data_IF_030498115236
#
_entry.id   IF_030498115236
#
_cell.length_a   1.000
_cell.length_b   1.000
_cell.length_c   1.000
_cell.angle_alpha   90.00
_cell.angle_beta   90.00
_cell.angle_gamma   90.00
#
_symmetry.space_group_name_H-M   'P 1'
#
loop_
_entity.id
_entity.type
_entity.pdbx_description
1 polymer ?
#
# COMPACT_ATOMS: atom_id res chain seq x y z
N UNK A 1 0.50 -15.79 -2.41
CA UNK A 1 -0.53 -14.15 -1.02
C UNK A 1 -0.83 -15.03 0.06
N UNK A 2 -0.72 -14.61 1.65
CA UNK A 2 -1.14 -14.71 2.74
C UNK A 2 -2.32 -13.61 3.20
N UNK A 3 -3.45 -14.46 4.23
CA UNK A 3 -4.06 -13.44 4.12
C UNK A 3 -3.99 -12.34 5.16
N UNK A 4 -2.69 -11.88 5.78
CA UNK A 4 -2.34 -11.29 6.65
C UNK A 4 -0.77 -11.18 6.93
N UNK A 5 -0.61 -10.05 7.41
CA UNK A 5 0.74 -9.32 7.62
C UNK A 5 1.42 -10.40 8.90
N UNK A 6 0.77 -10.65 9.56
CA UNK A 6 1.01 -12.14 11.11
C UNK A 6 1.79 -13.59 9.90
N UNK A 7 0.87 -14.05 9.38
CA UNK A 7 0.64 -15.09 8.38
C UNK A 7 2.56 -14.86 7.68
N UNK A 8 2.81 -13.62 7.37
CA UNK A 8 3.97 -13.63 6.05
C UNK A 8 4.90 -13.29 7.37
N UNK A 9 5.34 -13.14 8.80
CA UNK A 9 6.37 -13.20 9.66
C UNK A 9 6.46 -14.56 9.70
N UNK A 10 5.33 -15.11 10.13
CA UNK A 10 5.39 -16.82 10.72
C UNK A 10 5.70 -17.72 9.18
N UNK A 11 5.81 -17.71 8.06
CA UNK A 11 6.06 -18.08 7.08
C UNK A 11 7.29 -18.16 7.17
N UNK A 12 7.73 -16.61 7.17
CA UNK A 12 9.76 -16.61 7.46
C UNK A 12 10.59 -16.99 8.05
N UNK A 13 9.47 -16.99 9.72
CA UNK A 13 10.39 -17.27 10.53
C UNK A 13 10.16 -18.98 10.75
N UNK A 14 9.18 -20.05 9.90
CA UNK A 14 9.14 -20.99 9.83
C UNK A 14 10.35 -21.84 8.64
N UNK A 15 10.45 -21.10 7.85
CA UNK A 15 11.72 -21.23 6.87
C UNK A 15 10.70 -21.61 5.82
N UNK A 16 9.53 -21.54 5.68
CA UNK A 16 8.84 -21.66 4.31
C UNK A 16 8.45 -20.81 3.32
N UNK A 17 9.17 -19.72 3.79
CA UNK A 17 9.43 -18.81 2.53
C UNK A 17 10.81 -18.02 2.96
N UNK A 18 11.62 -17.57 2.10
CA UNK A 18 13.05 -17.19 2.13
C UNK A 18 13.05 -15.83 2.61
N UNK A 19 11.81 -14.81 2.31
CA UNK A 19 11.79 -13.54 2.01
C UNK A 19 10.17 -13.17 2.50
N UNK A 20 9.85 -12.58 3.28
CA UNK A 20 8.48 -11.69 3.51
C UNK A 20 8.48 -10.27 3.02
N UNK A 21 7.38 -9.92 2.07
CA UNK A 21 7.02 -8.77 2.15
C UNK A 21 5.67 -8.13 2.50
N UNK A 22 6.46 -7.00 2.93
CA UNK A 22 4.88 -6.73 3.96
C UNK A 22 4.96 -4.91 4.06
N UNK A 23 4.19 -3.90 4.00
CA UNK A 23 3.68 -2.73 3.73
C UNK A 23 4.06 -2.32 5.24
N UNK A 24 4.71 -1.23 5.10
CA UNK A 24 5.18 -0.60 6.50
C UNK A 24 4.68 1.15 6.51
N UNK A 25 4.46 1.69 5.59
CA UNK A 25 3.62 3.08 5.50
C UNK A 25 2.83 3.28 3.76
N UNK A 26 1.76 3.86 3.95
CA UNK A 26 1.51 4.76 2.34
C UNK A 26 1.00 6.15 3.21
N UNK A 27 1.36 6.83 1.62
CA UNK A 27 1.27 8.17 1.86
C UNK A 27 -0.25 8.71 2.38
N UNK A 28 -1.22 8.13 1.82
CA UNK A 28 -2.90 8.51 2.37
C UNK A 28 -3.02 8.09 3.48
N UNK A 29 -2.64 6.74 4.39
CA UNK A 29 -2.51 6.28 5.59
C UNK A 29 -1.96 6.87 6.65
N UNK A 30 -0.59 7.28 6.29
CA UNK A 30 0.86 6.86 7.19
C UNK A 30 1.10 5.46 7.75
N UNK A 31 1.45 5.63 8.78
CA UNK A 31 2.22 4.13 9.03
C UNK A 31 1.19 2.98 9.40
N UNK A 32 1.69 1.85 9.13
CA UNK A 32 0.97 0.22 9.10
C UNK A 32 1.71 -0.15 10.54
N UNK A 33 0.21 -0.07 11.46
CA UNK A 33 0.99 -0.15 12.95
C UNK A 33 1.01 -1.72 13.41
N UNK A 34 0.29 -2.72 12.32
CA UNK A 34 0.53 -4.45 12.71
C UNK A 34 1.79 -4.35 12.28
N UNK A 35 2.48 -3.91 11.06
CA UNK A 35 3.63 -4.55 10.50
C UNK A 35 4.73 -4.23 11.84
N UNK A 36 4.60 -2.66 12.18
CA UNK A 36 5.46 -2.40 13.50
C UNK A 36 5.27 -3.41 14.70
N UNK A 37 4.26 -3.16 15.11
CA UNK A 37 3.76 -4.74 16.48
C UNK A 37 4.57 -5.59 16.13
N UNK A 38 4.27 -6.44 14.88
CA UNK A 38 5.38 -7.79 14.59
C UNK A 38 6.74 -7.81 14.74
N UNK A 39 7.40 -6.50 14.99
CA UNK A 39 8.99 -6.19 15.32
C UNK A 39 8.92 -6.37 16.22
N UNK A 40 8.02 -6.15 17.10
CA UNK A 40 8.35 -6.29 18.71
C UNK A 40 8.97 -7.37 19.32
N UNK A 41 8.01 -9.04 18.89
CA UNK A 41 8.57 -10.16 18.62
C UNK A 41 8.75 -11.05 17.89
N UNK A 42 9.25 -10.28 16.57
CA UNK A 42 9.58 -11.56 15.75
C UNK A 42 11.34 -11.22 15.49
N UNK A 43 12.26 -12.26 15.40
CA UNK A 43 13.55 -11.54 15.20
C UNK A 43 13.96 -11.95 13.69
N UNK A 44 13.12 -11.55 12.91
CA UNK A 44 13.31 -11.28 11.33
C UNK A 44 13.96 -9.90 11.32
N UNK A 45 14.92 -10.14 9.76
CA UNK A 45 15.82 -8.86 9.44
C UNK A 45 14.88 -8.05 8.25
N UNK A 46 15.07 -7.05 8.29
CA UNK A 46 14.57 -5.72 7.30
C UNK A 46 16.00 -6.11 6.22
N UNK A 47 15.84 -6.67 4.68
CA UNK A 47 16.62 -7.09 3.99
C UNK A 47 16.72 -6.23 2.63
N UNK A 48 15.42 -5.26 2.67
CA UNK A 48 15.71 -3.78 1.87
C UNK A 48 13.91 -3.59 1.83
N UNK A 49 13.91 -2.48 0.77
CA UNK A 49 12.64 -1.77 0.91
C UNK A 49 12.49 -1.48 -0.43
N UNK A 50 11.08 -1.40 -0.68
CA UNK A 50 10.54 -1.10 -2.21
C UNK A 50 9.37 -0.14 -1.96
N UNK A 51 9.51 0.65 -2.83
CA UNK A 51 8.14 1.71 -3.06
C UNK A 51 7.11 1.38 -4.33
N UNK A 52 6.22 1.59 -3.61
CA UNK A 52 5.10 1.19 -4.78
C UNK A 52 4.45 2.29 -5.06
N UNK A 53 4.62 3.00 -6.34
CA UNK A 53 3.52 4.18 -6.91
C UNK A 53 1.98 3.04 -6.96
N UNK A 54 1.04 3.81 -6.40
CA UNK A 54 -0.37 3.24 -6.61
C UNK A 54 -1.37 4.33 -7.43
N UNK A 55 -1.31 3.93 -8.50
CA UNK A 55 -2.70 4.62 -9.70
C UNK A 55 -3.51 3.78 -9.63
N UNK A 56 -4.71 4.59 -9.64
CA UNK A 56 -5.78 4.21 -9.91
C UNK A 56 -6.48 4.48 -11.59
N UNK A 57 -6.97 3.55 -12.20
CA UNK A 57 -7.48 3.20 -12.96
C UNK A 57 -8.92 3.09 -13.82
N UNK A 58 -9.73 3.67 -13.98
CA UNK A 58 -10.75 3.50 -14.03
C UNK A 58 -11.18 2.27 -15.63
N UNK A 59 -11.91 1.28 -15.22
CA UNK A 59 -11.84 0.07 -16.09
C UNK A 59 -13.38 -0.11 -16.53
N UNK A 60 -13.85 -0.49 -17.40
CA UNK A 60 -15.02 -0.89 -18.39
C UNK A 60 -14.62 -2.59 -19.25
N UNK A 61 -16.07 -3.10 -19.12
CA UNK A 61 -16.20 -4.29 -20.07
C UNK A 61 -15.96 -3.27 -21.46
N UNK A 62 -16.76 -2.18 -21.95
CA UNK A 62 -17.07 -2.16 -23.10
C UNK A 62 -15.46 -0.63 -23.43
N UNK A 63 -15.10 -0.32 -22.38
CA UNK A 63 -13.93 0.71 -22.24
C UNK A 63 -14.36 2.29 -22.83
N UNK A 64 -15.51 2.16 -22.94
CA UNK A 64 -16.46 3.88 -23.02
C UNK A 64 -17.05 4.31 -22.17
N UNK A 65 -17.10 5.58 -21.76
CA UNK A 65 -17.21 6.73 -20.41
C UNK A 65 -18.82 6.71 -20.54
N UNK A 66 -18.89 6.94 -21.25
CA UNK A 66 -20.62 7.36 -22.02
C UNK A 66 -21.76 6.04 -21.41
N UNK A 67 -20.85 5.19 -21.34
CA UNK A 67 -21.76 3.76 -20.84
C UNK A 67 -21.54 3.67 -19.19
N UNK A 68 -21.00 4.54 -18.58
CA UNK A 68 -20.93 3.67 -17.33
C UNK A 68 -22.32 4.70 -16.57
N UNK A 69 -23.03 4.11 -15.66
CA UNK A 69 -23.77 3.71 -14.69
C UNK A 69 -23.81 3.87 -13.62
N UNK A 70 -22.89 2.93 -13.19
CA UNK A 70 -21.97 2.30 -12.10
C UNK A 70 -20.43 2.13 -11.49
N UNK A 71 -20.32 2.79 -10.65
CA UNK A 71 -18.83 2.29 -10.27
C UNK A 71 -18.22 1.79 -9.16
N UNK A 72 -17.72 0.83 -8.95
CA UNK A 72 -17.55 -0.17 -8.14
C UNK A 72 -16.05 -0.14 -7.82
N UNK A 73 -15.81 0.24 -6.85
CA UNK A 73 -14.34 -0.10 -6.20
C UNK A 73 -14.10 -0.03 -4.48
N UNK A 74 -13.25 -0.93 -3.86
CA UNK A 74 -12.95 -0.11 -2.48
C UNK A 74 -13.61 1.03 -1.72
N UNK A 75 -13.64 0.97 -0.73
CA UNK A 75 -13.92 2.35 -0.49
C UNK A 75 -12.91 3.62 -0.54
N UNK A 76 -11.35 2.96 -0.22
CA UNK A 76 -10.53 4.03 -0.20
C UNK A 76 -10.07 4.46 -1.73
N UNK A 77 -10.30 3.47 -2.28
CA UNK A 77 -10.05 4.01 -4.20
C UNK A 77 -11.29 4.77 -4.20
N UNK A 78 -12.29 4.70 -3.80
CA UNK A 78 -13.67 5.51 -3.97
C UNK A 78 -13.30 6.93 -3.98
N UNK A 79 -12.65 7.18 -2.23
CA UNK A 79 -12.21 8.37 -1.73
C UNK A 79 -10.97 9.03 -2.51
N UNK A 80 -9.84 8.26 -2.69
CA UNK A 80 -9.49 8.82 -3.87
C UNK A 80 -9.10 9.47 -5.18
N UNK A 81 -10.51 8.80 -5.52
CA UNK A 81 -10.49 9.54 -7.14
C UNK A 81 -11.99 10.43 -6.77
N UNK A 82 -12.67 10.87 -5.85
CA UNK A 82 -13.86 11.79 -5.97
C UNK A 82 -14.20 12.47 -6.74
N UNK A 83 -13.07 13.21 -6.58
CA UNK A 83 -12.89 14.92 -7.48
C UNK A 83 -13.14 14.33 -8.81
N UNK A 84 -12.02 13.38 -9.23
CA UNK A 84 -12.17 12.88 -11.16
C UNK A 84 -13.53 13.10 -10.90
N UNK A 85 -14.13 11.53 -10.19
CA UNK A 85 -15.55 10.84 -10.27
C UNK A 85 -16.34 12.44 -10.87
N UNK A 86 -16.53 13.04 -9.76
CA UNK A 86 -17.50 14.37 -9.37
C UNK A 86 -17.68 14.92 -11.34
N UNK A 87 -16.39 14.78 -11.16
CA UNK A 87 -16.19 15.56 -13.07
C UNK A 87 -16.75 15.42 -13.63
N UNK A 88 -16.09 13.97 -14.53
CA UNK A 88 -16.24 13.36 -15.15
C UNK A 88 -17.74 11.89 -15.11
N UNK A 89 -17.98 11.73 -14.42
CA UNK A 89 -19.15 11.09 -14.15
C UNK A 89 -20.07 11.16 -12.76
N UNK A 90 -20.53 12.61 -12.86
CA UNK A 90 -21.44 12.91 -11.57
C UNK A 90 -22.76 12.29 -11.46
N UNK A 91 -23.12 11.43 -12.63
CA UNK A 91 -24.52 10.84 -12.04
C UNK A 91 -24.62 9.19 -11.73
N UNK A 92 -22.96 9.18 -11.80
CA UNK A 92 -22.55 7.38 -11.73
C UNK A 92 -22.96 7.20 -10.42
N UNK A 93 -23.21 6.19 -10.02
CA UNK A 93 -23.38 5.57 -8.63
C UNK A 93 -22.12 4.65 -8.22
N UNK A 94 -21.57 4.99 -7.27
CA UNK A 94 -20.58 4.75 -7.01
C UNK A 94 -20.85 3.93 -5.54
N UNK A 95 -20.30 2.26 -5.33
CA UNK A 95 -20.80 1.22 -4.97
C UNK A 95 -19.54 0.28 -4.24
N UNK A 96 -19.74 0.69 -3.13
CA UNK A 96 -18.58 -0.08 -2.65
C UNK A 96 -18.80 -1.51 -2.92
N UNK A 97 -17.07 -2.18 -2.35
CA UNK A 97 -16.65 -3.25 -2.94
C UNK A 97 -15.84 -3.37 -1.96
N UNK A 98 -15.46 -4.91 -1.38
CA UNK A 98 -14.87 -5.49 -0.20
C UNK A 98 -13.26 -5.27 -0.72
N UNK A 99 -13.13 -5.67 -1.89
CA UNK A 99 -11.72 -4.93 -2.94
C UNK A 99 -12.16 -4.51 -3.82
N UNK A 100 -10.65 -4.36 -4.66
CA UNK A 100 -10.36 -3.72 -5.69
C UNK A 100 -10.68 -5.12 -6.89
N UNK A 101 -10.12 -5.79 -6.68
CA UNK A 101 -10.41 -7.18 -7.77
C UNK A 101 -11.74 -7.66 -7.44
N UNK A 102 -12.29 -7.72 -6.30
CA UNK A 102 -13.72 -7.84 -6.37
C UNK A 102 -14.65 -7.01 -7.29
N UNK A 103 -13.96 -5.79 -7.03
CA UNK A 103 -14.84 -4.62 -8.09
C UNK A 103 -15.13 -5.03 -9.22
N UNK A 104 -13.46 -5.06 -9.85
CA UNK A 104 -13.02 -5.84 -10.94
C UNK A 104 -14.12 -6.80 -11.68
N UNK A 105 -13.77 -7.85 -10.58
CA UNK A 105 -14.90 -9.29 -11.21
C UNK A 105 -16.42 -8.82 -11.31
N UNK A 106 -16.77 -8.24 -10.42
CA UNK A 106 -18.10 -7.68 -10.66
C UNK A 106 -18.49 -6.95 -11.89
N UNK A 107 -17.70 -5.96 -12.43
CA UNK A 107 -17.66 -4.83 -13.67
C UNK A 107 -17.45 -6.10 -15.01
N UNK A 108 -17.00 -6.67 -14.78
CA UNK A 108 -17.11 -8.25 -15.93
C UNK A 108 -18.62 -8.49 -16.64
N UNK A 109 -18.74 -8.40 -15.73
CA UNK A 109 -20.64 -8.92 -15.63
C UNK A 109 -21.61 -7.70 -16.41
N UNK A 110 -20.96 -7.07 -16.43
CA UNK A 110 -21.72 -5.63 -16.70
C UNK A 110 -21.29 -5.12 -17.43
N UNK A 111 -22.22 -4.21 -18.64
CA UNK A 111 -22.12 -2.84 -19.89
C UNK A 111 -21.81 -1.77 -19.33
N UNK A 112 -22.60 -1.34 -18.17
CA UNK A 112 -23.27 0.07 -17.59
C UNK A 112 -22.39 -0.03 -16.56
N UNK A 113 -21.56 -0.99 -16.21
CA UNK A 113 -20.65 -0.76 -15.32
C UNK A 113 -18.96 -0.43 -15.60
N UNK A 114 -18.02 0.05 -14.33
CA UNK A 114 -16.23 0.33 -13.81
C UNK A 114 -16.19 -0.26 -13.31
N UNK A 115 -14.94 -0.27 -13.16
CA UNK A 115 -14.13 -0.50 -11.65
C UNK A 115 -13.33 0.74 -11.65
N UNK A 116 -13.02 0.99 -10.29
CA UNK A 116 -11.30 1.61 -9.96
C UNK A 116 -10.59 0.41 -9.31
N UNK A 117 -9.00 0.21 -10.03
CA UNK A 117 -8.22 -0.63 -9.54
C UNK A 117 -7.05 -0.14 -10.25
N UNK A 118 -5.88 -0.95 -9.73
CA UNK A 118 -4.76 -1.13 -10.81
C UNK A 118 -4.80 -1.44 -11.84
N UNK A 119 -3.90 -1.02 -12.60
CA UNK A 119 -3.49 -1.30 -14.16
C UNK A 119 -3.36 -2.76 -14.25
N UNK A 120 -3.18 -3.26 -13.71
CA UNK A 120 -3.24 -5.22 -13.92
C UNK A 120 -4.29 -6.33 -13.59
N UNK A 121 -5.22 -5.38 -12.92
CA UNK A 121 -6.91 -5.62 -12.85
C UNK A 121 -7.30 -5.98 -14.07
N UNK A 122 -7.09 -5.07 -15.46
CA UNK A 122 -7.21 -4.56 -16.33
C UNK A 122 -7.30 -6.20 -17.33
N UNK A 123 -6.00 -6.55 -17.35
CA UNK A 123 -5.22 -7.63 -18.04
C UNK A 123 -5.94 -9.06 -17.03
N UNK A 124 -6.61 -9.21 -15.75
CA UNK A 124 -6.30 -10.05 -14.98
C UNK A 124 -8.26 -10.46 -15.46
N UNK A 125 -9.20 -9.26 -15.38
CA UNK A 125 -10.41 -9.58 -15.56
C UNK A 125 -10.58 -9.16 -16.82
N UNK A 126 -10.04 -8.85 -17.62
CA UNK A 126 -10.04 -8.97 -19.55
C UNK A 126 -11.14 -7.27 -19.40
N UNK A 127 -10.76 -6.12 -18.75
CA UNK A 127 -11.19 -5.13 -19.03
C UNK A 127 -10.64 -4.34 -19.66
N UNK A 128 -11.24 -2.95 -20.10
CA UNK A 128 -10.40 -1.78 -20.94
C UNK A 128 -10.09 -0.89 -20.10
N UNK A 129 -8.98 -0.05 -20.00
CA UNK A 129 -8.87 1.06 -19.76
C UNK A 129 -9.39 2.40 -20.34
N UNK A 130 -10.35 2.76 -19.49
CA UNK A 130 -11.50 4.05 -20.03
C UNK A 130 -10.47 5.66 -19.83
N UNK A 131 -9.92 5.42 -18.63
CA UNK A 131 -9.39 6.74 -17.79
C UNK A 131 -8.21 6.36 -17.10
N UNK A 132 -7.01 7.02 -16.91
CA UNK A 132 -6.15 6.96 -15.68
C UNK A 132 -4.39 7.71 -16.34
N UNK A 133 -4.06 7.52 -15.21
CA UNK A 133 -4.60 7.65 -13.70
C UNK A 133 -5.76 9.04 -12.84
N UNK A 134 -6.17 8.18 -12.66
CA UNK A 134 -7.76 9.43 -12.17
C UNK A 134 -7.56 9.67 -10.18
N UNK A 135 -6.69 9.11 -9.84
CA UNK A 135 -6.22 9.56 -8.26
C UNK A 135 -6.04 10.91 -8.00
N UNK A 136 -6.76 11.51 -7.25
CA UNK A 136 -6.91 12.88 -7.18
C UNK A 136 -5.49 13.82 -6.87
N UNK A 137 -4.48 12.78 -5.89
CA UNK A 137 -3.56 13.55 -5.38
C UNK A 137 -2.22 12.12 -6.44
N UNK A 138 -1.39 12.29 -6.79
CA UNK A 138 -0.31 11.86 -7.73
C UNK A 138 0.39 10.88 -6.76
N UNK A 139 0.81 11.48 -5.24
CA UNK A 139 1.63 11.03 -4.62
C UNK A 139 1.44 9.88 -3.74
N UNK A 140 0.33 8.81 -4.16
CA UNK A 140 -0.17 7.68 -3.13
C UNK A 140 1.06 7.00 -3.25
N UNK A 141 1.85 6.73 -2.63
CA UNK A 141 3.12 5.49 -2.65
C UNK A 141 2.37 4.74 -1.35
N UNK A 142 3.08 3.12 -1.77
CA UNK A 142 2.70 2.80 -0.61
C UNK A 142 4.48 1.88 -0.38
N UNK A 143 5.33 1.87 0.59
CA UNK A 143 6.51 1.46 1.23
C UNK A 143 6.32 0.57 2.20
N UNK A 144 7.05 -0.95 1.12
CA UNK A 144 7.23 -2.06 2.10
C UNK A 144 8.65 -2.19 2.21
N UNK A 145 8.36 -3.34 3.53
CA UNK A 145 9.71 -4.16 3.92
C UNK A 145 9.50 -5.13 3.34
N UNK A 146 11.16 -5.65 3.20
CA UNK A 146 11.28 -6.94 2.58
C UNK A 146 12.05 -7.85 4.00
N UNK A 147 11.72 -8.59 4.11
CA UNK A 147 11.67 -9.49 5.18
C UNK A 147 12.52 -11.00 5.29
N UNK A 148 13.36 -10.99 6.32
CA UNK A 148 14.64 -12.14 5.92
C UNK A 148 14.74 -12.55 7.15
N UNK A 149 15.52 -13.99 7.32
CA UNK A 149 16.24 -14.41 8.15
C UNK A 149 17.80 -13.75 8.80
N UNK A 150 18.69 -13.55 7.38
CA UNK A 150 19.73 -13.18 7.56
C UNK A 150 19.84 -11.70 7.38
N UNK A 151 20.93 -10.80 7.64
CA UNK A 151 21.18 -9.22 7.00
C UNK A 151 22.18 -9.51 6.01
N UNK A 152 21.41 -8.66 5.01
CA UNK A 152 22.69 -8.57 3.75
C UNK A 152 23.66 -7.46 4.07
N UNK A 153 25.24 -7.79 3.36
CA UNK A 153 25.89 -7.06 3.26
C UNK A 153 25.65 -5.51 2.70
N UNK A 154 26.29 -4.62 3.80
CA UNK A 154 25.74 -2.94 3.49
C UNK A 154 26.57 -2.67 1.62
N UNK A 155 25.25 -2.13 1.00
CA UNK A 155 25.46 -1.28 0.06
C UNK A 155 25.89 -0.19 -0.37
N UNK A 156 26.46 0.44 0.68
CA UNK A 156 26.43 1.96 0.96
C UNK A 156 25.95 2.64 0.58
N UNK A 157 24.28 2.63 0.27
CA UNK A 157 22.95 3.55 -0.33
C UNK A 157 22.06 2.49 1.02
N UNK A 158 22.09 2.41 2.15
CA UNK A 158 21.63 1.61 3.02
C UNK A 158 20.42 2.82 4.22
N UNK A 159 19.33 2.55 4.42
CA UNK A 159 19.02 2.63 5.40
C UNK A 159 18.73 1.56 6.59
N UNK A 160 18.98 2.39 8.05
CA UNK A 160 18.87 1.75 9.11
C UNK A 160 17.97 1.91 9.88
N UNK A 161 16.58 0.94 10.43
CA UNK A 161 15.65 1.07 11.18
C UNK A 161 16.32 0.54 12.44
N UNK A 162 15.71 1.23 13.74
CA UNK A 162 16.04 1.43 15.21
C UNK A 162 14.67 1.56 15.59
N UNK A 163 14.50 0.40 16.68
CA UNK A 163 12.98 0.03 17.42
C UNK A 163 13.92 0.52 18.65
N UNK A 164 13.43 1.13 19.79
CA UNK A 164 14.01 1.99 20.61
C UNK A 164 13.21 2.12 21.85
N UNK A 165 13.25 1.28 22.97
CA UNK A 165 12.68 1.74 23.72
C UNK A 165 13.12 2.06 25.38
N UNK A 166 12.30 3.15 25.83
CA UNK A 166 13.10 4.09 26.77
C UNK A 166 11.57 3.80 28.07
N UNK A 167 12.46 4.17 29.08
CA UNK A 167 11.37 4.39 30.53
C UNK A 167 11.04 5.89 30.40
N UNK A 168 9.36 5.86 30.34
CA UNK A 168 8.89 6.92 30.31
C UNK A 168 8.87 7.83 31.98
N UNK A 169 10.11 9.16 31.09
CA UNK A 169 10.35 10.25 32.33
C UNK A 169 10.76 11.40 30.85
N UNK A 170 10.51 12.65 32.37
CA UNK A 170 11.10 14.12 31.35
C UNK A 170 12.17 14.07 30.69
N UNK A 171 12.20 14.65 29.04
CA UNK A 171 13.35 14.46 28.29
C UNK A 171 13.57 12.73 27.51
N UNK A 172 12.73 11.72 28.21
CA UNK A 172 13.30 10.43 27.65
C UNK A 172 13.61 10.63 25.96
N UNK A 173 13.03 11.36 24.76
CA UNK A 173 12.87 11.69 23.65
C UNK A 173 14.03 12.06 23.78
N UNK A 174 14.31 12.99 24.00
CA UNK A 174 15.76 14.07 23.54
C UNK A 174 16.81 13.08 23.97
N UNK A 175 16.98 12.47 25.10
CA UNK A 175 18.12 11.46 25.06
C UNK A 175 18.02 10.48 24.00
N UNK A 176 17.44 10.20 23.44
CA UNK A 176 17.26 8.89 22.17
C UNK A 176 17.53 9.66 21.14
N UNK A 177 17.14 11.20 20.95
CA UNK A 177 17.64 12.19 19.51
C UNK A 177 19.06 12.69 19.79
N UNK A 178 19.41 13.00 20.88
CA UNK A 178 20.83 13.82 21.01
C UNK A 178 22.11 12.93 20.75
N UNK A 179 22.09 11.90 20.21
CA UNK A 179 23.62 11.35 20.34
C UNK A 179 23.67 11.17 18.39
N UNK A 180 22.30 11.47 17.79
CA UNK A 180 22.31 11.11 16.53
C UNK A 180 22.41 12.54 15.92
N UNK A 181 21.88 13.42 16.60
CA UNK A 181 22.24 14.97 16.32
C UNK A 181 24.04 15.37 16.59
N UNK A 182 24.84 14.95 17.77
CA UNK A 182 25.63 15.15 18.19
C UNK A 182 26.72 14.64 17.31
N UNK A 183 26.54 13.35 16.40
CA UNK A 183 26.98 12.34 15.59
C UNK A 183 26.78 12.98 14.15
N UNK A 184 26.07 13.86 13.82
CA UNK A 184 25.89 14.36 12.50
C UNK A 184 24.94 13.11 11.59
N UNK A 185 24.10 12.43 12.18
CA UNK A 185 23.37 11.54 11.62
C UNK A 185 21.62 11.82 11.36
N UNK A 186 21.41 11.90 10.49
CA UNK A 186 19.81 12.63 9.72
C UNK A 186 19.52 11.38 10.33
N UNK A 187 18.43 11.77 10.25
CA UNK A 187 16.39 10.96 10.86
C UNK A 187 15.73 11.04 9.58
N UNK A 188 15.38 10.10 9.09
CA UNK A 188 13.94 10.13 8.33
C UNK A 188 13.21 9.71 8.90
N UNK A 189 11.79 9.79 8.64
CA UNK A 189 10.16 9.10 9.34
C UNK A 189 10.64 7.53 9.47
#
# INVERSE_FOLDING_TARGET
PLANIEEVFEEVEAGHADFGVVPVENSGQGTIQSTLDMFLTSNLKICGEVELHVHQYLMSRTGRLEDIERVYSHPMSLAQCKAWLRQHLPTAERVPAASNAEAARRTRAADDAAAIAGESAGHVYGLKVVAGPIEDRADNTTRFLVLGRELFTPSGHDRTSLLVFVRDRPGALYSVLSPFAKHGVSMNR
#
